data_IF_299512644097
#
_entry.id   IF_299512644097
#
_cell.length_a   1.000
_cell.length_b   1.000
_cell.length_c   1.000
_cell.angle_alpha   90.00
_cell.angle_beta   90.00
_cell.angle_gamma   90.00
#
_symmetry.space_group_name_H-M   'P 1'
#
loop_
_entity.id
_entity.type
_entity.pdbx_description
1 polymer ?
#
# COMPACT_ATOMS: atom_id res chain seq x y z
N UNK A 1 -4.09 11.74 -20.41
CA UNK A 1 -3.43 10.79 -21.30
C UNK A 1 -3.49 9.55 -20.62
N UNK A 2 -4.24 8.28 -20.77
CA UNK A 2 -4.03 7.29 -20.02
C UNK A 2 -3.83 5.66 -20.85
N UNK A 3 -2.93 5.10 -19.72
CA UNK A 3 -2.39 3.86 -20.36
C UNK A 3 -2.92 2.66 -20.13
N UNK A 4 -3.35 1.76 -21.34
CA UNK A 4 -3.68 0.25 -21.06
C UNK A 4 -2.85 -0.79 -21.59
N UNK A 5 -3.38 -1.77 -21.04
CA UNK A 5 -2.35 -3.22 -21.09
C UNK A 5 -1.04 -2.94 -21.00
N UNK A 6 -0.30 -2.24 -19.80
CA UNK A 6 1.24 -2.27 -19.71
C UNK A 6 1.14 -3.84 -19.18
N UNK A 7 2.68 -3.91 -19.50
CA UNK A 7 3.59 -5.19 -18.82
C UNK A 7 4.76 -4.71 -18.48
N UNK A 8 5.29 -4.63 -17.34
CA UNK A 8 6.29 -4.90 -16.51
C UNK A 8 7.03 -5.77 -15.68
N UNK A 9 8.41 -6.65 -16.94
CA UNK A 9 8.34 -7.61 -16.16
C UNK A 9 10.12 -7.97 -16.17
N UNK A 10 10.42 -9.15 -14.70
CA UNK A 10 11.66 -9.44 -14.89
C UNK A 10 12.72 -8.43 -14.83
N UNK A 11 12.63 -6.92 -14.15
CA UNK A 11 13.76 -6.13 -13.83
C UNK A 11 14.15 -6.17 -13.05
N UNK A 12 15.69 -5.60 -12.82
CA UNK A 12 16.22 -5.27 -11.36
C UNK A 12 16.13 -3.83 -11.83
N UNK A 13 15.71 -3.16 -10.23
CA UNK A 13 15.88 -1.52 -10.38
C UNK A 13 16.75 -1.34 -9.54
N UNK A 14 17.58 -0.05 -9.27
CA UNK A 14 18.53 0.31 -8.70
C UNK A 14 18.79 1.58 -8.16
N UNK A 15 18.65 2.14 -7.30
CA UNK A 15 19.10 3.44 -6.88
C UNK A 15 18.56 4.42 -7.17
N UNK A 16 17.08 5.25 -7.33
CA UNK A 16 16.49 5.64 -8.05
C UNK A 16 15.97 7.18 -7.54
N UNK A 17 15.38 8.11 -7.74
CA UNK A 17 15.59 9.45 -6.96
C UNK A 17 14.45 9.90 -6.90
N UNK A 18 13.14 9.62 -7.05
CA UNK A 18 11.50 9.88 -6.93
C UNK A 18 10.60 8.91 -6.79
N UNK A 19 9.70 8.56 -7.63
CA UNK A 19 9.25 6.88 -7.80
C UNK A 19 10.02 5.51 -8.56
N UNK A 20 10.08 4.74 -8.32
CA UNK A 20 10.27 3.70 -9.19
C UNK A 20 9.34 2.95 -10.34
N UNK A 21 8.46 2.51 -9.50
CA UNK A 21 7.42 2.44 -10.68
C UNK A 21 5.76 2.65 -10.02
N UNK A 22 5.46 3.86 -11.18
CA UNK A 22 4.39 4.94 -10.98
C UNK A 22 3.39 4.96 -11.97
N UNK A 23 2.77 4.06 -12.54
CA UNK A 23 1.53 3.96 -13.68
C UNK A 23 0.53 4.62 -12.53
N UNK A 24 0.13 5.80 -13.59
CA UNK A 24 -1.19 6.74 -13.21
C UNK A 24 -1.82 6.81 -14.23
N UNK A 25 -3.06 7.07 -13.74
CA UNK A 25 -4.11 6.94 -14.64
C UNK A 25 -4.26 5.36 -15.40
N UNK A 26 -4.12 3.93 -15.24
CA UNK A 26 -3.75 3.16 -16.28
C UNK A 26 -4.50 2.10 -16.08
N UNK A 27 -5.01 1.05 -16.98
CA UNK A 27 -5.87 0.50 -17.23
C UNK A 27 -5.11 -0.90 -17.45
N UNK A 28 -5.33 -2.07 -16.91
CA UNK A 28 -4.78 -3.22 -16.84
C UNK A 28 -3.54 -3.60 -17.20
N UNK A 29 -2.83 -3.33 -16.26
CA UNK A 29 -1.51 -3.05 -15.23
C UNK A 29 -1.01 -4.23 -14.64
N UNK A 30 0.06 -5.36 -15.24
CA UNK A 30 0.83 -6.25 -14.70
C UNK A 30 2.18 -5.62 -14.47
N UNK A 31 2.91 -5.92 -13.31
CA UNK A 31 3.66 -5.64 -12.52
C UNK A 31 4.49 -6.78 -11.62
N UNK A 32 5.51 -7.71 -12.83
CA UNK A 32 5.60 -9.40 -12.33
C UNK A 32 7.44 -9.03 -12.15
N UNK A 33 8.14 -9.99 -11.15
CA UNK A 33 9.23 -10.48 -11.13
C UNK A 33 10.46 -9.36 -10.82
N UNK A 34 9.94 -8.12 -10.40
CA UNK A 34 10.69 -7.18 -10.09
C UNK A 34 11.85 -7.16 -9.04
N UNK A 35 13.02 -7.20 -9.26
CA UNK A 35 13.55 -6.76 -8.08
C UNK A 35 14.36 -5.41 -7.80
N UNK A 36 13.66 -4.90 -6.49
CA UNK A 36 13.90 -2.88 -6.59
C UNK A 36 14.54 -2.85 -5.76
N UNK A 37 15.97 -2.84 -5.90
CA UNK A 37 16.82 -2.08 -4.92
C UNK A 37 17.24 -0.68 -4.24
N UNK A 38 16.50 0.25 -3.14
CA UNK A 38 16.88 1.27 -2.97
C UNK A 38 17.44 1.69 -1.72
N UNK A 39 18.71 2.50 -1.17
CA UNK A 39 19.07 2.41 -0.43
C UNK A 39 17.88 2.82 1.10
N UNK A 40 18.16 2.07 2.21
CA UNK A 40 17.01 2.07 2.68
C UNK A 40 17.48 3.36 3.96
N UNK A 41 18.18 4.49 3.78
CA UNK A 41 18.96 5.71 4.19
C UNK A 41 17.95 6.60 3.82
N UNK A 42 17.53 6.32 2.06
CA UNK A 42 16.81 7.25 0.90
C UNK A 42 15.65 7.88 1.55
N UNK A 43 15.75 9.05 2.15
CA UNK A 43 14.18 9.95 2.34
C UNK A 43 13.77 10.22 1.72
N UNK A 44 12.49 10.17 0.91
CA UNK A 44 11.50 9.92 -0.20
C UNK A 44 10.49 11.37 0.01
N UNK A 45 10.08 11.79 -1.28
CA UNK A 45 9.41 12.95 -1.26
C UNK A 45 8.20 12.08 -1.67
N UNK A 46 7.09 11.88 -1.05
CA UNK A 46 5.91 11.18 -0.81
C UNK A 46 4.90 11.49 -1.51
N UNK A 47 5.21 12.27 -2.97
CA UNK A 47 4.35 12.84 -3.43
C UNK A 47 3.75 14.64 -2.87
N UNK A 48 4.43 14.80 -1.70
CA UNK A 48 3.96 16.09 -1.67
C UNK A 48 5.97 16.85 -1.30
N UNK A 49 6.12 17.78 -2.06
CA UNK A 49 7.23 18.31 -1.89
C UNK A 49 7.25 19.80 -2.17
N UNK A 50 6.48 20.93 -1.21
CA UNK A 50 5.90 22.45 -1.60
C UNK A 50 6.92 22.79 -0.98
N UNK A 51 8.39 22.28 -1.71
CA UNK A 51 9.51 23.77 -1.31
C UNK A 51 11.10 22.51 -1.46
N UNK A 52 11.43 22.56 -2.16
CA UNK A 52 12.96 22.78 -2.76
C UNK A 52 12.86 22.86 -4.44
N UNK A 53 13.75 23.40 -4.94
CA UNK A 53 14.09 23.93 -6.60
C UNK A 53 15.08 23.09 -6.51
N UNK A 54 14.89 21.49 -6.68
CA UNK A 54 15.54 20.68 -7.80
C UNK A 54 14.52 20.35 -8.87
N UNK A 55 15.22 20.64 -10.31
CA UNK A 55 14.30 20.06 -11.36
C UNK A 55 14.58 18.73 -12.06
N UNK A 56 13.57 17.75 -12.02
CA UNK A 56 13.49 16.40 -12.28
C UNK A 56 14.82 15.76 -13.35
N UNK A 57 15.48 15.43 -12.43
CA UNK A 57 16.90 14.75 -13.83
C UNK A 57 16.22 13.85 -14.66
N UNK A 58 16.02 14.13 -15.59
CA UNK A 58 15.49 13.65 -17.15
C UNK A 58 16.77 12.57 -17.47
N UNK A 59 16.46 11.16 -16.94
CA UNK A 59 17.98 10.02 -17.46
C UNK A 59 17.76 10.20 -19.01
N UNK A 60 18.30 10.57 -19.97
CA UNK A 60 18.50 10.34 -21.26
C UNK A 60 19.18 9.20 -21.61
N UNK A 61 18.34 8.12 -20.83
CA UNK A 61 19.28 6.46 -22.00
C UNK A 61 18.36 6.09 -22.66
N UNK A 62 19.43 5.36 -23.84
CA UNK A 62 18.30 5.21 -24.94
C UNK A 62 17.73 3.92 -24.79
N UNK A 63 16.28 3.43 -24.21
CA UNK A 63 15.54 3.07 -24.48
C UNK A 63 14.74 3.31 -25.93
N UNK A 64 14.84 2.46 -27.07
CA UNK A 64 13.95 3.29 -28.61
C UNK A 64 12.56 3.15 -28.32
N UNK A 65 12.00 4.31 -28.56
CA UNK A 65 10.86 5.06 -28.50
C UNK A 65 9.84 4.34 -29.81
N UNK A 66 9.12 3.09 -29.01
CA UNK A 66 7.65 2.58 -29.24
C UNK A 66 6.69 2.12 -28.73
N UNK A 67 6.98 1.52 -27.20
CA UNK A 67 6.19 0.28 -26.54
C UNK A 67 5.68 0.40 -24.98
N UNK A 68 6.13 2.36 -24.95
CA UNK A 68 5.64 2.29 -23.52
C UNK A 68 5.97 3.58 -22.94
N UNK A 69 4.73 4.75 -23.03
CA UNK A 69 4.81 6.27 -22.48
C UNK A 69 4.51 6.36 -21.15
N UNK A 70 5.72 7.07 -20.43
CA UNK A 70 5.60 7.17 -19.06
C UNK A 70 5.56 6.60 -17.69
N UNK A 71 7.30 6.21 -17.74
CA UNK A 71 7.45 5.72 -16.40
C UNK A 71 8.21 7.20 -15.41
N UNK A 72 7.73 7.38 -14.53
CA UNK A 72 8.30 8.18 -13.81
C UNK A 72 9.38 7.79 -12.92
N UNK A 73 10.58 7.87 -12.45
CA UNK A 73 11.73 7.26 -11.85
C UNK A 73 11.68 7.70 -10.16
N UNK A 74 12.12 6.52 -9.20
CA UNK A 74 13.00 6.90 -7.70
C UNK A 74 12.41 6.11 -6.91
N UNK A 75 12.70 6.75 -5.77
CA UNK A 75 12.68 6.06 -3.91
C UNK A 75 11.49 5.64 -3.81
N UNK A 76 10.07 5.85 -3.91
CA UNK A 76 9.13 5.01 -3.47
C UNK A 76 9.74 3.22 -4.74
N UNK A 77 9.05 2.53 -4.53
CA UNK A 77 8.90 1.34 -5.10
C UNK A 77 8.12 1.20 -6.33
N UNK A 78 6.91 0.33 -5.67
CA UNK A 78 5.64 0.02 -6.80
C UNK A 78 4.39 1.11 -6.18
N UNK A 79 4.00 2.24 -6.80
CA UNK A 79 2.81 3.04 -6.64
C UNK A 79 1.61 3.20 -7.66
N UNK A 80 0.58 2.11 -7.76
CA UNK A 80 -0.68 2.47 -8.67
C UNK A 80 -1.17 3.61 -8.05
N UNK A 81 -1.35 4.82 -8.87
CA UNK A 81 -2.19 6.15 -8.46
C UNK A 81 -3.14 6.03 -9.76
N UNK A 82 -4.47 6.05 -9.04
CA UNK A 82 -5.88 5.95 -10.16
C UNK A 82 -5.90 5.08 -10.75
N UNK A 83 -5.63 3.97 -10.87
CA UNK A 83 -5.25 2.76 -11.57
C UNK A 83 -6.67 1.82 -11.64
N UNK A 84 -6.86 0.74 -12.37
CA UNK A 84 -7.99 0.00 -12.81
C UNK A 84 -7.18 -1.31 -12.75
N UNK A 85 -7.77 -2.48 -12.34
CA UNK A 85 -7.10 -4.06 -12.74
C UNK A 85 -5.89 -3.69 -13.16
N UNK A 86 -5.13 -3.96 -12.10
CA UNK A 86 -3.62 -3.66 -11.72
C UNK A 86 -3.33 -5.28 -10.78
N UNK A 87 -2.17 -5.66 -11.25
CA UNK A 87 -1.63 -6.45 -10.69
C UNK A 87 0.05 -7.08 -10.48
N UNK A 88 0.16 -6.68 -8.96
CA UNK A 88 1.64 -7.10 -8.52
C UNK A 88 2.06 -8.38 -8.16
N UNK A 89 2.88 -8.81 -8.69
CA UNK A 89 3.16 -10.37 -8.32
C UNK A 89 5.43 -10.37 -8.51
N UNK A 90 5.05 -11.26 -7.92
CA UNK A 90 6.53 -12.25 -7.84
C UNK A 90 7.31 -11.09 -7.24
N UNK A 91 7.55 -9.90 -6.30
CA UNK A 91 8.56 -9.13 -6.53
C UNK A 91 9.36 -9.05 -4.89
N UNK A 92 10.60 -8.09 -4.94
CA UNK A 92 11.37 -8.09 -4.17
C UNK A 92 11.64 -6.97 -4.02
N UNK A 93 11.27 -6.27 -3.15
CA UNK A 93 11.95 -4.81 -2.99
C UNK A 93 12.44 -4.67 -1.71
N UNK A 94 13.37 -3.50 -1.44
CA UNK A 94 14.21 -2.84 -0.42
C UNK A 94 14.43 -1.25 -0.56
N UNK A 95 13.75 -0.52 0.43
CA UNK A 95 13.18 0.43 -0.30
C UNK A 95 13.38 0.96 1.31
N UNK A 96 13.75 2.59 1.30
CA UNK A 96 13.92 3.62 2.45
C UNK A 96 11.82 4.03 2.61
N UNK A 97 10.98 4.00 1.61
CA UNK A 97 9.54 4.11 1.91
C UNK A 97 8.92 3.11 1.77
N UNK A 98 7.53 3.24 1.32
CA UNK A 98 7.02 2.32 1.38
C UNK A 98 7.13 1.09 0.04
N UNK A 99 7.04 -0.10 0.06
CA UNK A 99 7.14 -1.24 -1.01
C UNK A 99 6.34 -1.14 -1.87
N UNK A 100 5.01 -0.80 -1.30
CA UNK A 100 3.63 -0.38 -2.20
C UNK A 100 3.40 0.05 -1.53
N UNK A 101 3.13 1.66 -2.58
CA UNK A 101 2.25 2.70 -2.10
C UNK A 101 0.95 3.20 -3.01
N UNK A 102 -0.42 2.71 -2.69
CA UNK A 102 -1.60 3.00 -3.65
C UNK A 102 -2.48 4.32 -3.12
N UNK A 103 -2.06 5.18 -4.24
CA UNK A 103 -2.68 6.58 -4.14
C UNK A 103 -4.16 6.35 -5.23
N UNK A 104 -4.76 7.70 -5.28
CA UNK A 104 -5.70 7.93 -5.97
C UNK A 104 -5.71 9.72 -6.12
N UNK A 105 -5.00 10.40 -6.19
CA UNK A 105 -4.68 11.77 -6.38
C UNK A 105 -5.04 12.15 -4.79
N UNK A 106 -4.97 13.59 -4.58
CA UNK A 106 -4.59 14.53 -3.47
C UNK A 106 -5.98 15.48 -2.98
N UNK A 107 -6.32 15.29 -1.69
CA UNK A 107 -7.65 16.51 -1.79
C UNK A 107 -8.45 17.02 -2.66
N UNK A 108 -8.60 18.42 -2.90
CA UNK A 108 -9.77 18.86 -3.94
C UNK A 108 -9.49 18.37 -5.59
N UNK A 109 -8.02 18.01 -5.76
CA UNK A 109 -7.97 17.62 -7.16
C UNK A 109 -8.12 16.47 -7.26
N UNK A 110 -8.16 15.29 -6.05
CA UNK A 110 -8.46 13.98 -6.13
C UNK A 110 -10.14 13.74 -6.16
N UNK A 111 -10.33 14.24 -5.18
CA UNK A 111 -11.90 14.66 -5.21
C UNK A 111 -12.67 15.21 -6.39
N UNK A 112 -12.34 15.94 -6.78
CA UNK A 112 -12.64 16.63 -8.39
C UNK A 112 -12.54 15.76 -9.48
N UNK A 113 -11.48 15.19 -9.43
CA UNK A 113 -11.15 13.83 -10.64
C UNK A 113 -12.09 12.57 -10.48
N UNK A 114 -11.84 11.94 -9.20
CA UNK A 114 -12.84 11.08 -8.93
C UNK A 114 -12.60 9.59 -9.24
N UNK A 115 -11.13 9.48 -10.01
CA UNK A 115 -10.52 8.72 -10.21
C UNK A 115 -10.02 7.64 -9.27
N UNK A 116 -11.00 6.35 -8.79
CA UNK A 116 -10.18 5.52 -7.51
C UNK A 116 -8.71 4.63 -8.35
N UNK A 117 -8.06 4.25 -7.38
CA UNK A 117 -7.33 3.00 -7.65
C UNK A 117 -8.55 1.68 -6.98
N UNK A 118 -8.35 1.35 -8.22
CA UNK A 118 -9.43 0.07 -7.57
C UNK A 118 -9.25 -1.65 -8.86
N UNK A 119 -9.42 -2.80 -7.84
CA UNK A 119 -9.49 -3.54 -8.43
C UNK A 119 -7.70 -4.68 -8.39
N UNK A 120 -7.29 -3.92 -7.57
CA UNK A 120 -5.79 -3.90 -7.22
C UNK A 120 -4.82 -5.15 -6.45
N UNK A 121 -4.61 -6.38 -6.97
CA UNK A 121 -4.35 -7.59 -6.30
C UNK A 121 -3.18 -7.71 -6.24
N UNK A 122 -1.98 -7.16 -5.00
CA UNK A 122 -0.82 -7.51 -4.49
C UNK A 122 -0.26 -8.88 -4.02
N UNK A 123 0.27 -10.01 -4.81
CA UNK A 123 0.58 -11.05 -4.02
C UNK A 123 2.60 -11.56 -4.49
N UNK A 124 2.33 -12.25 -2.96
CA UNK A 124 3.69 -13.01 -3.46
C UNK A 124 4.52 -12.11 -3.38
N UNK A 125 5.05 -11.19 -2.65
CA UNK A 125 6.03 -9.89 -2.40
C UNK A 125 6.04 -10.17 -1.33
N UNK A 126 8.10 -9.62 -1.08
CA UNK A 126 8.79 -9.51 -0.07
C UNK A 126 9.67 -8.05 -0.38
N UNK A 127 8.99 -7.72 1.00
CA UNK A 127 9.68 -5.80 1.40
C UNK A 127 10.42 -5.96 2.87
N UNK A 128 11.17 -5.06 2.81
CA UNK A 128 12.01 -4.83 3.60
C UNK A 128 12.22 -2.78 3.44
N UNK A 129 11.31 -2.27 3.95
CA UNK A 129 11.18 -1.16 4.50
C UNK A 129 11.39 -0.58 5.94
N UNK A 130 12.27 -0.33 6.39
CA UNK A 130 12.47 0.00 7.98
C UNK A 130 11.61 1.44 8.41
N UNK A 131 11.89 1.86 7.56
CA UNK A 131 11.06 3.60 8.02
C UNK A 131 9.61 3.31 7.74
N UNK A 132 9.12 2.36 7.02
CA UNK A 132 7.95 3.03 5.89
C UNK A 132 7.04 1.33 5.96
N UNK A 133 6.08 1.54 5.30
CA UNK A 133 5.31 0.39 5.48
C UNK A 133 5.46 -0.59 4.33
N UNK A 134 5.11 -1.80 4.48
CA UNK A 134 5.14 -2.87 3.29
C UNK A 134 3.97 -2.88 2.03
N UNK A 135 2.75 -2.26 2.29
CA UNK A 135 2.12 -2.12 1.42
C UNK A 135 0.91 -0.70 2.27
N UNK A 136 1.51 0.23 2.21
CA UNK A 136 0.79 1.81 1.99
C UNK A 136 -0.14 1.89 1.36
N UNK A 137 -1.73 2.56 1.81
CA UNK A 137 -2.89 2.90 1.05
C UNK A 137 -2.83 4.50 1.47
N UNK A 138 -2.53 5.06 0.83
CA UNK A 138 -2.58 6.57 0.99
C UNK A 138 -1.03 7.22 1.02
N UNK A 139 -0.80 8.37 1.46
CA UNK A 139 -1.31 9.45 1.93
C UNK A 139 -2.48 9.96 1.12
N UNK A 140 -1.93 9.79 -0.23
CA UNK A 140 -2.99 10.74 -1.41
C UNK A 140 -4.33 9.75 -1.74
N UNK A 141 -5.39 9.65 -1.55
CA UNK A 141 -6.44 8.60 -1.59
C UNK A 141 -7.71 9.26 -1.80
N UNK A 142 -7.59 10.53 -2.38
CA UNK A 142 -8.68 11.27 -2.43
C UNK A 142 -9.86 11.32 -3.51
N UNK A 143 -9.22 10.55 -4.35
CA UNK A 143 -10.02 9.70 -5.71
C UNK A 143 -10.76 8.37 -5.30
N UNK A 144 -9.94 8.06 -4.20
CA UNK A 144 -10.49 6.64 -3.84
C UNK A 144 -9.75 5.42 -3.50
N UNK A 145 -9.29 3.97 -2.84
CA UNK A 145 -9.21 3.47 -2.66
C UNK A 145 -10.21 2.28 -2.52
N UNK A 146 -10.26 1.08 -3.71
CA UNK A 146 -11.04 -0.20 -3.27
C UNK A 146 -10.77 -1.51 -4.18
N UNK A 147 -11.46 -2.29 -3.09
CA UNK A 147 -10.92 -4.06 -4.14
C UNK A 147 -9.36 -3.74 -4.45
N UNK A 148 -8.71 -4.24 -2.85
CA UNK A 148 -7.53 -4.08 -2.99
C UNK A 148 -7.31 -5.57 -2.08
N UNK A 149 -6.87 -7.02 -2.57
CA UNK A 149 -6.45 -7.87 -2.46
C UNK A 149 -4.96 -8.29 -2.36
N UNK A 150 -4.23 -8.31 -0.78
CA UNK A 150 -3.48 -8.49 -0.75
C UNK A 150 -3.04 -9.94 -0.20
N UNK A 151 -2.20 -10.81 -0.67
CA UNK A 151 -2.23 -12.43 -0.08
C UNK A 151 -0.38 -13.10 -0.30
N UNK A 152 0.19 -13.96 0.26
CA UNK A 152 1.59 -14.03 0.21
C UNK A 152 2.32 -13.28 0.28
N UNK A 153 2.26 -11.84 1.23
CA UNK A 153 3.39 -11.35 1.61
C UNK A 153 4.29 -11.86 2.68
N UNK A 154 5.93 -11.13 2.50
CA UNK A 154 6.59 -11.18 3.25
C UNK A 154 7.04 -9.61 4.08
N UNK A 155 7.23 -9.33 4.97
CA UNK A 155 7.57 -8.44 5.46
C UNK A 155 8.54 -8.27 6.05
N UNK A 156 10.03 -8.19 5.78
CA UNK A 156 11.47 -8.39 6.99
C UNK A 156 11.81 -7.02 7.49
N UNK A 157 12.29 -6.73 8.93
CA UNK A 157 13.11 -5.63 9.01
C UNK A 157 12.31 -4.32 8.63
N UNK A 158 10.51 -4.16 9.13
CA UNK A 158 9.73 -3.02 8.04
C UNK A 158 8.73 -2.79 9.45
N UNK A 159 8.91 -1.20 8.98
CA UNK A 159 8.25 -0.76 9.89
C UNK A 159 6.64 -0.71 10.58
N UNK A 160 6.07 -0.96 9.14
CA UNK A 160 4.28 -1.48 9.47
C UNK A 160 4.02 -2.82 8.10
N UNK A 161 3.03 -3.66 8.84
CA UNK A 161 2.63 -4.04 7.53
C UNK A 161 1.64 -3.31 6.28
N UNK A 162 0.60 -3.62 6.38
CA UNK A 162 -0.57 -3.02 5.75
C UNK A 162 -0.77 -1.58 6.44
N UNK A 163 -0.59 -0.14 6.27
CA UNK A 163 -0.81 1.10 6.15
C UNK A 163 -1.53 1.74 5.74
N UNK A 164 -2.82 2.41 6.50
CA UNK A 164 -3.74 3.09 6.01
C UNK A 164 -3.38 4.60 6.70
N UNK A 165 -3.26 5.38 5.26
CA UNK A 165 -3.09 6.90 6.03
C UNK A 165 -3.68 8.15 5.04
N UNK A 166 -4.78 8.81 5.89
CA UNK A 166 -5.56 9.63 5.39
C UNK A 166 -5.62 10.55 6.66
N UNK A 167 -6.25 11.65 6.00
CA UNK A 167 -6.52 12.74 6.98
C UNK A 167 -7.65 13.64 6.90
N UNK A 168 -8.53 14.47 8.00
CA UNK A 168 -9.41 15.32 7.77
C UNK A 168 -8.77 16.12 6.27
N UNK A 169 -9.88 16.39 5.30
CA UNK A 169 -9.32 17.07 3.99
C UNK A 169 -9.10 16.18 2.77
N UNK A 170 -8.85 15.03 3.00
CA UNK A 170 -8.80 14.33 2.03
C UNK A 170 -9.94 14.00 1.34
N UNK A 171 -11.26 13.82 2.23
CA UNK A 171 -12.20 13.51 1.62
C UNK A 171 -12.29 11.69 0.61
N UNK A 172 -12.92 11.16 0.10
CA UNK A 172 -12.19 10.15 -0.86
C UNK A 172 -12.90 9.26 0.22
N UNK A 173 -12.42 7.61 0.00
CA UNK A 173 -12.74 6.57 0.83
C UNK A 173 -11.39 5.39 0.13
N UNK A 174 -10.92 4.74 1.47
CA UNK A 174 -10.34 3.62 1.37
C UNK A 174 -10.97 2.52 2.09
N UNK A 175 -11.82 2.01 1.16
CA UNK A 175 -12.84 0.74 1.66
C UNK A 175 -12.42 -0.87 0.32
N UNK A 176 -13.04 -2.01 1.29
CA UNK A 176 -13.10 -2.89 0.86
C UNK A 176 -11.14 -3.52 0.41
N UNK A 177 -11.03 -3.90 1.14
CA UNK A 177 -9.46 -4.35 1.27
C UNK A 177 -9.38 -5.37 2.37
N UNK A 178 -8.23 -6.62 1.23
CA UNK A 178 -8.46 -8.10 1.77
C UNK A 178 -7.28 -8.64 2.28
N UNK A 179 -6.60 -8.54 3.16
CA UNK A 179 -5.16 -9.50 3.37
C UNK A 179 -5.02 -10.56 3.91
N UNK A 180 -4.74 -11.86 3.26
CA UNK A 180 -3.95 -12.86 3.99
C UNK A 180 -2.67 -13.28 3.51
N UNK A 181 -2.54 -14.44 4.55
CA UNK A 181 -1.18 -14.84 4.54
C UNK A 181 -0.50 -14.20 4.10
N UNK A 182 -0.12 -13.18 5.69
CA UNK A 182 0.77 -12.77 5.30
C UNK A 182 2.27 -12.80 6.83
N UNK A 183 3.08 -13.10 6.42
CA UNK A 183 3.73 -13.42 7.23
C UNK A 183 5.33 -12.09 7.60
N UNK A 184 5.13 -11.58 9.06
CA UNK A 184 5.79 -10.17 9.27
C UNK A 184 6.93 -11.19 10.15
N UNK A 185 8.37 -10.36 9.85
CA UNK A 185 9.51 -10.69 10.95
C UNK A 185 10.48 -9.24 11.40
N UNK A 186 10.16 -8.55 12.34
CA UNK A 186 10.92 -7.79 13.01
C UNK A 186 10.04 -6.74 12.79
N UNK A 187 9.11 -5.69 13.47
CA UNK A 187 8.35 -4.82 12.90
C UNK A 187 8.19 -4.05 14.31
N UNK A 188 7.60 -2.61 14.02
CA UNK A 188 7.51 -1.54 15.05
C UNK A 188 5.73 -2.05 14.97
N UNK A 189 4.89 -1.99 13.77
CA UNK A 189 3.34 -2.23 14.09
C UNK A 189 3.28 -3.40 13.44
N UNK A 190 2.52 -4.60 13.72
CA UNK A 190 1.60 -5.48 12.66
C UNK A 190 0.53 -4.57 11.78
N UNK A 191 0.07 -4.27 12.42
CA UNK A 191 -1.61 -3.18 11.92
C UNK A 191 -0.98 -1.55 12.17
N UNK A 192 -1.03 -0.89 11.08
CA UNK A 192 -1.02 0.62 11.95
C UNK A 192 -2.22 1.74 10.71
N UNK A 193 -3.21 2.24 11.38
CA UNK A 193 -4.11 3.11 10.90
C UNK A 193 -3.84 4.32 11.21
N UNK A 194 -3.99 5.92 10.59
CA UNK A 194 -4.28 6.75 10.90
C UNK A 194 -5.18 8.02 10.17
N UNK A 195 -5.84 8.36 10.54
CA UNK A 195 -7.15 9.66 9.94
C UNK A 195 -6.35 10.98 10.47
N UNK A 196 -4.86 11.01 10.96
CA UNK A 196 -4.29 12.34 10.93
C UNK A 196 -3.25 12.12 10.44
N UNK A 197 -2.59 11.70 9.51
CA UNK A 197 -1.66 11.95 8.75
C UNK A 197 -1.09 13.24 8.55
N UNK A 198 -1.57 14.30 8.34
CA UNK A 198 -0.68 15.61 8.79
C UNK A 198 -0.53 16.19 7.75
N UNK A 199 -0.39 15.54 6.63
CA UNK A 199 0.15 16.27 5.24
C UNK A 199 -0.76 16.96 3.89
N UNK A 200 -0.26 17.52 3.46
CA UNK A 200 -1.53 18.37 2.57
C UNK A 200 -0.50 19.47 2.23
N UNK A 201 -0.10 18.75 0.29
CA UNK A 201 0.10 20.18 -0.92
C UNK A 201 0.25 20.95 -0.54
N UNK A 202 -0.70 21.88 -0.56
CA UNK A 202 -1.36 23.13 -0.40
C UNK A 202 -2.16 23.45 0.91
N UNK A 203 -3.11 24.62 0.81
CA UNK A 203 -3.96 24.58 2.13
C UNK A 203 -5.56 25.06 1.17
N UNK A 204 -5.63 24.47 0.05
CA UNK A 204 -7.02 24.48 -0.62
C UNK A 204 -7.60 23.37 -0.16
N UNK A 205 -7.28 22.46 0.57
CA UNK A 205 -7.86 21.46 0.94
C UNK A 205 -9.47 21.53 1.98
N UNK A 206 -9.93 20.91 1.26
CA UNK A 206 -11.91 21.41 2.21
C UNK A 206 -12.18 20.27 4.02
N UNK A 207 -11.67 21.45 4.93
CA UNK A 207 -11.62 21.10 6.34
C UNK A 207 -12.93 20.14 6.19
N UNK A 208 -13.85 19.83 5.62
CA UNK A 208 -14.72 19.37 5.57
C UNK A 208 -15.01 17.75 4.91
N UNK A 209 -14.12 17.82 4.42
CA UNK A 209 -14.15 16.66 3.24
C UNK A 209 -13.61 15.66 4.31
N UNK A 210 -14.16 14.96 4.91
CA UNK A 210 -13.68 13.64 5.57
C UNK A 210 -13.75 12.69 4.74
N UNK A 211 -12.58 11.65 4.72
CA UNK A 211 -12.16 10.26 4.42
C UNK A 211 -13.12 9.43 5.09
N UNK A 212 -14.02 8.26 4.28
CA UNK A 212 -14.51 7.12 4.68
C UNK A 212 -13.32 6.33 4.45
N UNK A 213 -12.97 5.33 5.55
CA UNK A 213 -12.38 4.02 5.62
C UNK A 213 -13.61 2.88 6.47
N UNK A 214 -13.71 2.08 5.93
CA UNK A 214 -14.47 0.58 6.03
C UNK A 214 -14.38 -0.67 5.17
N UNK A 215 -14.70 -1.46 5.87
CA UNK A 215 -14.44 -2.72 5.39
C UNK A 215 -13.34 -3.44 4.86
N UNK A 216 -12.40 -3.03 6.30
CA UNK A 216 -11.10 -3.74 6.60
C UNK A 216 -10.81 -4.74 6.87
N UNK A 217 -10.40 -6.13 6.00
CA UNK A 217 -10.16 -7.62 6.24
C UNK A 217 -9.07 -7.89 6.50
N UNK A 218 -8.85 -8.76 7.84
CA UNK A 218 -7.24 -9.33 7.78
C UNK A 218 -7.44 -10.76 8.04
N UNK A 219 -6.87 -11.78 7.97
CA UNK A 219 -6.68 -13.26 8.01
C UNK A 219 -5.32 -13.99 7.42
N UNK A 220 -5.32 -14.72 8.63
CA UNK A 220 -4.56 -15.99 8.55
C UNK A 220 -2.88 -15.55 8.31
N UNK A 221 -2.46 -14.69 9.83
CA UNK A 221 -1.40 -13.41 9.81
C UNK A 221 -0.32 -13.94 11.02
N UNK A 222 0.83 -14.20 10.40
CA UNK A 222 1.82 -14.72 11.45
C UNK A 222 2.95 -13.55 11.77
N UNK A 223 3.19 -12.70 13.23
CA UNK A 223 4.05 -11.64 12.82
C UNK A 223 5.39 -12.03 13.96
N UNK A 224 6.17 -11.42 13.70
CA UNK A 224 7.81 -12.19 14.96
C UNK A 224 8.51 -10.62 15.25
N UNK A 225 8.67 -10.92 16.50
CA UNK A 225 9.42 -9.96 17.14
C UNK A 225 9.19 -8.34 16.84
N UNK A 226 7.79 -8.39 17.28
CA UNK A 226 6.84 -7.12 17.06
C UNK A 226 6.75 -6.49 17.95
N UNK A 227 7.16 -4.67 18.19
CA UNK A 227 7.26 -3.55 18.92
C UNK A 227 5.88 -3.46 19.49
N UNK A 228 4.95 -2.92 18.66
CA UNK A 228 3.60 -3.12 19.36
C UNK A 228 2.32 -3.82 18.44
N UNK A 229 1.49 -4.34 18.67
CA UNK A 229 0.55 -5.22 17.72
C UNK A 229 -0.19 -4.38 16.72
N UNK A 230 -0.70 -3.09 17.57
CA UNK A 230 -1.13 -2.00 16.36
C UNK A 230 -1.51 -1.15 16.98
N UNK A 231 -1.69 -0.10 16.16
CA UNK A 231 -1.88 1.29 16.39
C UNK A 231 -2.48 2.39 15.61
N UNK A 232 -4.12 2.21 15.52
CA UNK A 232 -5.46 1.89 14.90
C UNK A 232 -6.24 3.55 15.72
N UNK A 233 -5.64 4.41 14.60
CA UNK A 233 -6.28 6.09 15.06
C UNK A 233 -7.16 6.55 13.97
N UNK A 234 -8.40 6.53 14.14
CA UNK A 234 -9.37 7.01 13.00
C UNK A 234 -9.49 8.39 13.31
N UNK A 235 -10.99 9.12 13.14
CA UNK A 235 -11.14 10.71 13.30
C UNK A 235 -11.95 10.84 13.83
N UNK A 236 -11.83 11.72 14.63
CA UNK A 236 -12.60 12.15 16.20
C UNK A 236 -14.18 12.72 15.54
N UNK A 237 -15.20 11.86 15.42
CA UNK A 237 -16.57 11.67 15.18
C UNK A 237 -16.62 11.09 14.18
N UNK A 238 -15.86 10.46 13.71
CA UNK A 238 -16.00 9.78 11.94
C UNK A 238 -14.86 8.73 12.03
N UNK A 239 -15.14 7.42 12.58
CA UNK A 239 -14.40 6.22 12.96
C UNK A 239 -14.36 5.38 11.66
N UNK A 240 -13.10 4.49 11.71
CA UNK A 240 -12.93 3.57 10.61
C UNK A 240 -13.90 2.72 10.93
N UNK A 241 -14.42 2.11 10.18
CA UNK A 241 -15.55 1.13 10.40
C UNK A 241 -15.18 -0.74 9.58
N UNK A 242 -16.10 -1.63 10.03
CA UNK A 242 -16.00 -2.29 9.30
C UNK A 242 -14.62 -3.33 9.70
N UNK A 243 -13.68 -3.30 10.92
CA UNK A 243 -12.40 -3.43 10.58
C UNK A 243 -12.43 -4.79 10.61
N UNK A 244 -11.83 -6.10 10.32
CA UNK A 244 -12.19 -7.45 10.74
C UNK A 244 -10.89 -8.34 10.96
N UNK A 245 -10.31 -8.52 12.09
CA UNK A 245 -8.82 -9.54 12.16
C UNK A 245 -9.30 -10.85 12.88
N UNK A 246 -9.37 -11.79 11.68
CA UNK A 246 -9.23 -13.17 12.13
C UNK A 246 -7.68 -14.26 12.35
N UNK A 247 -8.05 -15.30 13.05
CA UNK A 247 -6.36 -16.05 12.87
C UNK A 247 -5.08 -15.14 13.02
N UNK A 248 -4.81 -14.19 13.90
CA UNK A 248 -3.20 -13.88 13.56
C UNK A 248 -3.01 -13.73 14.84
N UNK A 249 -1.36 -14.25 14.65
CA UNK A 249 -0.62 -14.14 15.95
C UNK A 249 0.67 -13.46 15.94
N UNK A 250 0.87 -12.90 17.00
CA UNK A 250 2.32 -11.52 17.19
C UNK A 250 2.76 -12.00 17.99
N UNK A 251 4.07 -12.11 17.90
CA UNK A 251 5.04 -12.78 18.89
C UNK A 251 5.82 -11.27 18.95
N UNK A 252 5.55 -10.97 19.97
CA UNK A 252 5.90 -9.84 20.75
C UNK A 252 7.79 -9.69 21.03
N UNK A 253 8.79 -8.51 20.71
CA UNK A 253 9.78 -8.02 20.61
C UNK A 253 10.07 -8.46 22.28
N UNK A 254 11.42 -8.84 22.75
CA UNK A 254 11.91 -8.44 24.25
C UNK A 254 11.42 -7.52 24.84
N UNK A 255 11.38 -6.38 24.31
CA UNK A 255 11.43 -4.75 24.58
C UNK A 255 10.33 -4.37 24.14
N UNK A 256 9.26 -4.79 23.58
CA UNK A 256 7.57 -4.22 23.23
C UNK A 256 7.56 -3.29 24.27
N UNK A 257 6.61 -2.53 23.68
CA UNK A 257 5.50 -1.71 24.45
C UNK A 257 4.67 -2.12 25.76
N UNK A 258 4.44 -1.93 26.90
CA UNK A 258 3.34 -1.98 27.39
C UNK A 258 1.87 -2.12 26.70
N UNK A 259 1.49 -0.86 26.14
CA UNK A 259 0.48 -0.70 25.47
C UNK A 259 0.80 -1.69 23.93
N UNK A 260 -0.07 -2.50 23.89
CA UNK A 260 -0.06 -3.34 22.37
C UNK A 260 -0.87 -2.95 21.47
N UNK A 261 -2.28 -2.56 21.78
CA UNK A 261 -3.39 -2.04 20.46
C UNK A 261 -3.60 -0.64 21.23
N UNK A 262 -3.12 0.08 20.52
CA UNK A 262 -3.63 1.57 20.57
C UNK A 262 -4.45 2.38 19.69
N UNK A 263 -6.27 2.08 20.44
CA UNK A 263 -7.13 2.03 19.57
C UNK A 263 -7.87 3.24 19.58
N UNK A 264 -7.70 4.45 18.57
CA UNK A 264 -9.16 5.16 18.63
C UNK A 264 -10.18 5.75 18.03
N UNK A 265 -11.14 6.01 17.73
CA UNK A 265 -12.14 6.00 16.95
C UNK A 265 -12.09 5.30 15.67
N UNK A 266 -12.08 3.60 16.31
CA UNK A 266 -12.66 2.54 15.20
C UNK A 266 -13.69 1.92 15.30
N UNK A 267 -14.12 1.34 14.52
CA UNK A 267 -15.06 -0.13 15.37
C UNK A 267 -15.07 -1.17 14.22
N UNK A 268 -14.77 -2.85 15.04
CA UNK A 268 -14.88 -3.63 14.17
C UNK A 268 -15.22 -4.92 15.00
N UNK A 269 -14.80 -6.24 14.48
CA UNK A 269 -14.47 -7.48 15.49
C UNK A 269 -13.05 -8.36 15.02
N UNK A 270 -13.27 -8.63 15.71
CA UNK A 270 -11.48 -9.97 15.72
C UNK A 270 -11.97 -11.39 16.35
N UNK A 271 -11.15 -12.69 15.65
CA UNK A 271 -11.44 -14.05 16.31
C UNK A 271 -10.15 -14.47 15.93
N UNK A 272 -9.96 -15.42 17.23
CA UNK A 272 -8.68 -15.94 17.74
C UNK A 272 -7.46 -15.02 16.90
N UNK A 273 -7.31 -13.97 17.84
CA UNK A 273 -5.93 -12.86 17.35
C UNK A 273 -4.96 -12.39 18.94
N UNK A 274 -3.97 -12.98 18.92
CA UNK A 274 -3.14 -13.21 19.84
C UNK A 274 -2.06 -11.74 19.72
N UNK A 275 -1.91 -11.00 20.27
CA UNK A 275 -2.37 -10.75 22.09
C UNK A 275 -4.07 -10.34 21.62
N UNK A 276 -4.27 -10.28 22.91
CA UNK A 276 -5.81 -9.60 23.34
C UNK A 276 -5.93 -8.44 22.46
N UNK A 277 -6.66 -8.31 21.66
CA UNK A 277 -7.31 -6.76 21.16
C UNK A 277 -7.87 -5.78 21.98
N UNK A 278 -7.94 -4.78 21.49
CA UNK A 278 -8.58 -3.19 22.73
C UNK A 278 -10.02 -3.90 21.98
N UNK A 279 -10.91 -2.85 23.02
CA UNK A 279 -12.52 -3.17 23.45
C UNK A 279 -13.02 -2.70 22.21
N UNK A 280 -12.73 -1.94 21.23
CA UNK A 280 -13.02 -1.12 20.41
C UNK A 280 -12.89 -2.41 19.24
N UNK A 281 -12.36 -3.83 19.27
CA UNK A 281 -11.94 -5.01 18.47
C UNK A 281 -12.67 -5.93 19.22
N UNK A 282 -13.57 -6.27 20.08
CA UNK A 282 -13.64 -7.19 20.78
C UNK A 282 -14.11 -9.12 19.70
N UNK A 283 -13.23 -9.70 20.41
CA UNK A 283 -13.26 -10.81 20.64
C UNK A 283 -15.01 -12.18 20.54
N UNK A 284 -15.24 -12.17 18.94
CA UNK A 284 -16.05 -12.99 18.96
C UNK A 284 -16.00 -14.46 19.40
N UNK A 285 -14.81 -14.81 18.96
CA UNK A 285 -14.42 -16.30 19.62
C UNK A 285 -14.35 -17.66 18.25
N UNK A 286 -14.27 -18.27 18.64
CA UNK A 286 -14.30 -19.53 17.51
C UNK A 286 -15.13 -20.00 16.57
N UNK A 287 -16.29 -19.21 16.99
CA UNK A 287 -17.78 -19.52 16.46
C UNK A 287 -18.16 -18.55 15.30
N UNK A 288 -17.08 -17.43 15.19
CA UNK A 288 -17.45 -17.10 13.73
C UNK A 288 -16.57 -17.10 12.69
N UNK A 289 -17.55 -17.20 11.41
CA UNK A 289 -16.88 -17.42 10.06
C UNK A 289 -15.72 -16.39 10.00
N UNK A 290 -14.27 -16.80 9.32
CA UNK A 290 -12.78 -16.03 8.96
C UNK A 290 -13.20 -14.78 8.73
N UNK A 291 -12.61 -13.81 8.63
CA UNK A 291 -12.46 -12.78 7.82
C UNK A 291 -12.74 -12.79 6.27
N UNK A 292 -13.80 -11.66 5.80
CA UNK A 292 -13.88 -11.85 4.20
C UNK A 292 -12.45 -11.57 3.19
N UNK A 293 -11.99 -12.62 2.93
CA UNK A 293 -11.48 -12.28 1.47
C UNK A 293 -12.12 -13.16 0.29
N UNK A 294 -12.30 -11.98 -0.98
CA UNK A 294 -13.56 -12.45 -1.89
C UNK A 294 -12.66 -14.05 -2.30
N UNK A 295 -13.49 -14.82 -2.71
CA UNK A 295 -13.13 -16.23 -3.69
C UNK A 295 -13.64 -15.65 -4.91
N UNK A 296 -13.47 -14.90 -5.54
CA UNK A 296 -13.93 -14.26 -7.06
C UNK A 296 -12.50 -14.15 -7.50
N UNK A 297 -12.54 -14.58 -8.79
CA UNK A 297 -11.03 -13.60 -9.66
C UNK A 297 -11.44 -12.28 -10.15
N UNK A 298 -10.10 -11.33 -9.48
CA UNK A 298 -9.83 -10.01 -10.55
C UNK A 298 -9.49 -10.91 -12.09
N UNK A 299 -9.89 -10.07 -13.09
CA UNK A 299 -9.65 -9.77 -14.57
C UNK A 299 -8.12 -10.17 -14.84
N UNK A 300 -7.55 -9.22 -14.12
CA UNK A 300 -6.18 -9.04 -14.28
C UNK A 300 -5.34 -10.37 -13.53
N UNK A 301 -5.99 -10.78 -13.04
CA UNK A 301 -5.60 -12.39 -12.49
C UNK A 301 -5.26 -13.19 -13.53
N UNK A 302 -6.20 -13.29 -14.12
CA UNK A 302 -6.07 -14.27 -16.00
C UNK A 302 -5.07 -13.75 -16.89
N UNK A 303 -4.70 -12.27 -17.24
CA UNK A 303 -3.55 -11.63 -17.92
C UNK A 303 -2.16 -12.82 -17.86
N UNK A 304 -1.65 -13.78 -18.95
CA UNK A 304 -0.26 -13.69 -18.70
C UNK A 304 0.52 -12.75 -19.41
N UNK A 305 1.36 -12.72 -18.28
CA UNK A 305 2.67 -11.92 -19.04
C UNK A 305 3.64 -12.38 -20.61
N UNK A 306 3.70 -11.70 -21.38
CA UNK A 306 4.03 -11.60 -22.91
C UNK A 306 5.67 -11.73 -22.69
N UNK A 307 6.09 -12.38 -23.11
CA UNK A 307 7.78 -12.80 -23.12
C UNK A 307 7.88 -11.93 -24.30
N UNK A 308 8.42 -10.91 -24.14
CA UNK A 308 9.15 -10.02 -25.41
C UNK A 308 10.74 -10.26 -25.93
N UNK A 309 10.59 -10.69 -27.16
CA UNK A 309 12.59 -11.24 -27.34
C UNK A 309 12.91 -10.61 -27.94
N UNK A 310 13.87 -9.59 -27.96
CA UNK A 310 15.17 -8.45 -28.74
C UNK A 310 16.43 -9.06 -28.76
N UNK A 311 16.14 -9.66 -30.26
CA UNK A 311 17.84 -10.00 -30.62
C UNK A 311 18.53 -8.57 -31.34
N UNK A 312 19.55 -8.19 -30.30
CA UNK A 312 20.24 -7.20 -31.12
C UNK A 312 21.44 -7.66 -32.44
N UNK A 313 20.95 -7.55 -32.80
CA UNK A 313 22.16 -7.51 -34.10
C UNK A 313 23.14 -6.44 -34.04
N UNK A 314 24.28 -7.11 -33.98
CA UNK A 314 25.72 -6.17 -33.75
C UNK A 314 26.03 -6.31 -35.26
N UNK A 315 25.88 -4.98 -35.80
CA UNK A 315 26.50 -4.29 -37.50
C UNK A 315 27.75 -3.93 -37.05
#
# INVERSE_FOLDING_TARGET
>A
MYSSEIQISNLTLLNSPSWNVHPVYCTNTLVKGLTILAPVTSANTDGINPGNNTPPITLKEKLTPLDCPYILLGCFSISPDSCTNTRIEDCFIVSGDDCVAVKSGWDEYGIAYGMPTKHLVIRRLTCISPFSAAIALGSEMSGGIEDVRAEDITAINTESGVRIKTAVGRGGYVKDIYVRRFTMKTMKWAFWMTGNYGSHPDNNYDPNAIPVVENINYRDMVAENVSMAAKLEGIGGDPFTGICISNVTIGLAEKAKKLQWNCTDIAGVTSSVTPQPCDLLPDQGEKQTSCNFPDDTLAIEEVEAHACSYSKRYL
#
